data_IF_888766345699
#
_entry.id   IF_888766345699
#
_cell.length_a   1.000
_cell.length_b   1.000
_cell.length_c   1.000
_cell.angle_alpha   90.00
_cell.angle_beta   90.00
_cell.angle_gamma   90.00
#
_symmetry.space_group_name_H-M   'P 1'
#
loop_
_entity.id
_entity.type
_entity.pdbx_description
1 polymer ?
#
# COMPACT_ATOMS: atom_id res chain seq x y z
N UNK A 1 -8.27 -3.29 12.04
CA UNK A 1 -7.16 -2.34 11.96
C UNK A 1 -6.17 -2.60 10.26
N UNK A 2 -6.43 -0.96 9.58
CA UNK A 2 -6.08 -1.44 8.51
C UNK A 2 -4.43 -0.64 8.54
N UNK A 3 -3.42 -1.37 7.32
CA UNK A 3 -2.66 -0.98 7.41
C UNK A 3 -2.09 -0.20 5.73
N UNK A 4 -1.45 1.01 5.77
CA UNK A 4 -1.67 2.07 4.59
C UNK A 4 0.01 1.49 4.60
N UNK A 5 0.61 1.10 3.58
CA UNK A 5 1.98 0.79 2.92
C UNK A 5 2.38 2.13 2.55
N UNK A 6 3.85 2.68 3.66
CA UNK A 6 4.41 4.08 3.89
C UNK A 6 5.54 3.46 2.85
N UNK A 7 5.96 3.26 1.49
CA UNK A 7 6.67 3.69 0.93
C UNK A 7 7.29 4.79 0.35
N UNK A 8 7.18 6.02 1.03
CA UNK A 8 7.34 7.49 0.49
C UNK A 8 6.30 7.93 -0.62
N UNK A 9 5.51 7.36 -1.33
CA UNK A 9 4.49 8.04 -2.17
C UNK A 9 2.85 7.67 -1.87
N UNK A 10 2.36 8.83 -2.12
CA UNK A 10 0.92 8.77 -1.88
C UNK A 10 0.44 10.30 -1.00
N UNK A 11 -0.69 10.56 -0.95
CA UNK A 11 -1.06 11.33 0.28
C UNK A 11 -1.72 10.68 1.50
N UNK A 12 -0.42 10.14 2.58
CA UNK A 12 -0.97 9.49 3.15
C UNK A 12 -1.19 9.98 4.39
N UNK A 13 -1.39 11.20 4.56
CA UNK A 13 -2.13 12.04 5.60
C UNK A 13 -3.40 12.51 5.25
N UNK A 14 -3.93 12.59 3.72
CA UNK A 14 -5.37 13.10 3.37
C UNK A 14 -6.01 11.45 3.84
N UNK A 15 -5.51 10.35 3.22
CA UNK A 15 -5.75 8.87 3.18
C UNK A 15 -6.26 8.51 4.80
N UNK A 16 -5.76 8.73 5.98
CA UNK A 16 -5.59 8.52 6.91
C UNK A 16 -6.97 8.79 7.52
N UNK A 17 -7.05 10.57 7.16
CA UNK A 17 -8.11 11.41 7.71
C UNK A 17 -8.88 10.99 7.38
N UNK A 18 -8.84 10.07 5.63
CA UNK A 18 -10.60 9.87 5.37
C UNK A 18 -10.96 8.53 6.26
N UNK A 19 -9.95 8.00 6.11
CA UNK A 19 -10.91 6.69 6.95
C UNK A 19 -11.10 6.42 8.40
N UNK A 20 -10.41 7.49 8.68
CA UNK A 20 -10.93 8.43 10.54
C UNK A 20 -11.96 8.83 10.41
N UNK A 21 -12.35 9.71 9.47
CA UNK A 21 -13.66 10.33 9.62
C UNK A 21 -14.96 9.02 9.36
N UNK A 22 -14.77 8.31 8.80
CA UNK A 22 -15.68 6.75 8.79
C UNK A 22 -15.81 6.12 9.73
N UNK A 23 -14.74 6.54 10.66
CA UNK A 23 -14.45 5.36 11.38
C UNK A 23 -13.43 4.09 11.87
N UNK A 24 -12.91 3.82 10.60
CA UNK A 24 -12.00 3.15 9.93
C UNK A 24 -10.86 3.03 11.32
N UNK A 25 -10.45 2.02 11.57
CA UNK A 25 -8.91 2.57 12.57
C UNK A 25 -7.89 1.70 11.32
N UNK A 26 -6.75 3.04 11.16
CA UNK A 26 -5.39 2.74 10.19
C UNK A 26 -4.51 2.82 10.69
N UNK A 27 -3.25 2.59 10.29
CA UNK A 27 -1.65 3.12 10.63
C UNK A 27 -1.57 3.08 9.48
N UNK A 28 -0.30 3.89 9.37
CA UNK A 28 0.64 4.19 8.52
C UNK A 28 1.61 3.70 8.50
N UNK A 29 2.36 2.63 7.97
CA UNK A 29 3.40 1.98 8.25
C UNK A 29 4.26 1.34 7.08
N UNK A 30 5.43 1.47 7.55
CA UNK A 30 6.63 0.96 6.81
C UNK A 30 7.88 -0.27 6.98
N UNK A 31 6.89 -0.71 8.41
CA UNK A 31 7.26 -2.28 9.12
C UNK A 31 6.78 -3.62 8.80
N UNK A 32 7.24 -4.38 7.85
CA UNK A 32 6.93 -5.65 7.30
C UNK A 32 5.43 -6.21 8.30
N UNK A 33 6.20 -6.30 9.80
CA UNK A 33 5.59 -7.16 10.63
C UNK A 33 4.15 -6.46 11.17
N UNK A 34 3.87 -5.15 11.06
CA UNK A 34 2.23 -4.50 10.95
C UNK A 34 1.54 -5.01 9.73
N UNK A 35 2.26 -4.66 8.82
CA UNK A 35 1.27 -5.09 7.56
C UNK A 35 1.15 -6.77 7.31
N UNK A 36 1.89 -7.65 8.36
CA UNK A 36 1.47 -9.09 8.23
C UNK A 36 0.78 -9.41 9.66
N UNK A 37 0.67 -8.35 10.25
CA UNK A 37 -0.48 -7.87 11.70
C UNK A 37 -1.89 -7.56 11.08
N UNK A 38 -2.11 -6.82 10.00
CA UNK A 38 -2.90 -5.80 9.97
C UNK A 38 -3.92 -7.13 9.26
N UNK A 39 -5.50 -6.59 9.56
CA UNK A 39 -6.26 -7.43 8.94
C UNK A 39 -6.46 -7.07 7.26
N UNK A 40 -6.25 -5.75 6.68
CA UNK A 40 -6.60 -4.80 5.53
C UNK A 40 -5.36 -4.51 4.86
N UNK A 41 -4.85 -4.64 3.91
CA UNK A 41 -3.69 -3.50 3.44
C UNK A 41 -4.34 -2.70 2.76
N UNK A 42 -3.75 -1.61 1.97
CA UNK A 42 -4.24 -0.42 1.59
C UNK A 42 -2.36 -0.19 0.66
N UNK A 43 -2.32 -0.01 -0.50
CA UNK A 43 -1.49 0.27 -1.40
C UNK A 43 -1.53 1.69 -1.98
N UNK A 44 -1.48 2.84 -1.47
CA UNK A 44 -1.50 4.23 -2.15
C UNK A 44 -0.73 4.32 -3.23
N UNK A 45 -0.59 5.02 -4.14
CA UNK A 45 0.23 5.84 -4.79
C UNK A 45 -0.14 7.03 -5.89
N UNK A 46 0.66 7.47 -6.29
CA UNK A 46 0.72 9.09 -7.34
C UNK A 46 1.70 9.34 -7.78
N UNK A 47 2.04 9.80 -8.91
CA UNK A 47 2.99 10.12 -9.88
C UNK A 47 3.30 9.15 -10.66
N UNK A 48 4.60 8.96 -11.57
CA UNK A 48 5.28 8.00 -12.58
C UNK A 48 5.34 6.04 -11.77
N UNK A 49 4.72 5.95 -12.63
CA UNK A 49 4.84 4.34 -11.96
C UNK A 49 6.24 3.72 -11.70
N UNK A 50 7.25 3.92 -12.76
CA UNK A 50 8.73 3.51 -12.61
C UNK A 50 9.38 3.47 -11.36
N UNK A 51 8.89 5.24 -10.87
CA UNK A 51 9.74 5.87 -9.46
C UNK A 51 8.72 4.54 -8.36
N UNK A 52 7.25 4.89 -8.44
CA UNK A 52 6.67 4.77 -7.49
C UNK A 52 7.18 2.69 -6.94
N UNK A 53 7.36 1.95 -8.49
CA UNK A 53 7.38 0.69 -7.92
C UNK A 53 9.51 0.18 -7.62
N UNK A 54 9.87 1.32 -8.06
CA UNK A 54 11.47 1.19 -7.58
C UNK A 54 11.34 1.38 -6.00
N UNK A 55 10.63 3.21 -6.06
CA UNK A 55 10.22 2.97 -4.15
C UNK A 55 10.18 1.93 -3.53
N UNK A 56 9.43 1.56 -3.78
CA UNK A 56 8.48 -0.33 -3.19
C UNK A 56 9.38 -0.80 -3.10
N UNK A 57 10.31 -1.61 -3.97
CA UNK A 57 10.87 -2.44 -4.30
C UNK A 57 12.23 -2.24 -3.38
N UNK A 58 12.65 -1.20 -3.70
CA UNK A 58 13.69 -0.56 -2.09
C UNK A 58 13.65 -1.04 -0.82
N UNK A 59 11.99 -0.77 -0.71
CA UNK A 59 11.62 -0.68 0.60
C UNK A 59 11.75 -2.68 1.23
N UNK A 60 11.02 -3.27 0.23
CA UNK A 60 11.15 -4.41 0.16
C UNK A 60 9.79 -5.06 0.58
N UNK A 61 9.22 -3.82 0.55
CA UNK A 61 7.80 -4.25 1.18
C UNK A 61 6.44 -5.16 -0.13
N UNK A 62 6.78 -4.60 -1.31
CA UNK A 62 6.89 -5.35 -2.42
C UNK A 62 5.97 -6.51 -2.35
N UNK A 63 7.73 -7.28 -1.64
CA UNK A 63 7.42 -9.30 -1.20
C UNK A 63 6.59 -9.01 -0.41
N UNK A 64 6.10 -8.47 0.84
CA UNK A 64 5.01 -8.52 1.91
C UNK A 64 3.98 -8.44 1.25
N UNK A 65 3.86 -7.16 0.35
CA UNK A 65 2.04 -6.87 -0.15
C UNK A 65 1.89 -8.07 -0.76
N UNK A 66 2.63 -8.67 -1.69
CA UNK A 66 2.26 -9.79 -2.70
C UNK A 66 2.40 -11.36 -1.96
N UNK A 67 2.86 -11.42 -0.75
CA UNK A 67 2.93 -12.87 -0.03
C UNK A 67 1.79 -12.54 0.69
N UNK A 68 1.02 -11.32 1.57
CA UNK A 68 -0.07 -11.19 1.90
C UNK A 68 -1.21 -11.35 1.37
N UNK A 69 -1.46 -10.46 0.02
CA UNK A 69 -2.12 -10.79 -1.69
C UNK A 69 -2.67 -12.41 -1.72
N UNK A 70 -1.25 -13.01 -1.88
CA UNK A 70 -1.17 -14.53 -1.76
C UNK A 70 -2.06 -15.28 -0.62
N UNK A 71 -2.16 -14.97 0.62
CA UNK A 71 -2.71 -15.44 1.56
C UNK A 71 -4.04 -15.22 2.17
N UNK A 72 -4.45 -14.41 0.95
CA UNK A 72 -6.25 -14.06 0.90
C UNK A 72 -6.40 -12.74 1.42
N UNK A 73 -5.13 -12.11 2.08
CA UNK A 73 -5.58 -11.46 2.84
C UNK A 73 -6.26 -9.86 1.98
N UNK A 74 -7.10 -8.89 2.12
CA UNK A 74 -7.84 -7.96 1.65
C UNK A 74 -6.94 -6.64 0.77
N UNK A 75 -6.35 -6.40 0.11
CA UNK A 75 -5.60 -5.59 -0.57
C UNK A 75 -6.47 -4.29 -1.59
N UNK A 76 -6.81 -3.46 -1.51
CA UNK A 76 -7.12 -2.21 -1.95
C UNK A 76 -5.56 -1.12 -2.60
N UNK A 77 -5.90 -1.44 -3.90
CA UNK A 77 -4.85 -0.16 -4.85
C UNK A 77 -5.01 0.88 -4.71
N UNK A 78 -4.90 2.10 -4.20
CA UNK A 78 -5.58 3.41 -4.95
C UNK A 78 -4.99 4.41 -5.72
N UNK A 79 -5.03 4.69 -7.47
CA UNK A 79 -4.36 5.26 -8.36
C UNK A 79 -3.82 4.66 -8.40
N UNK A 80 -2.00 4.80 -8.43
CA UNK A 80 -0.94 4.39 -9.15
C UNK A 80 -1.00 2.78 -8.29
N UNK A 81 -1.19 3.23 -6.51
CA UNK A 81 -0.74 1.96 -6.46
C UNK A 81 -2.14 0.78 -6.65
N UNK A 82 -3.33 1.20 -7.83
CA UNK A 82 -3.78 0.45 -8.39
C UNK A 82 -3.60 -0.57 -9.48
N UNK A 83 -2.63 0.25 -10.13
CA UNK A 83 -2.15 -0.09 -11.63
C UNK A 83 -0.49 -0.92 -11.08
N UNK A 84 0.12 -0.80 -9.82
CA UNK A 84 1.04 -1.15 -9.32
C UNK A 84 0.57 -3.01 -8.80
N UNK A 85 -0.66 -3.09 -9.32
CA UNK A 85 -1.17 -4.86 -9.01
C UNK A 85 -0.62 -5.38 -10.28
N UNK A 86 -0.86 -4.55 -11.73
CA UNK A 86 -0.58 -5.74 -12.75
C UNK A 86 0.39 -6.21 -12.80
N UNK A 87 0.92 -6.99 -14.10
CA UNK A 87 2.25 -7.45 -14.38
C UNK A 87 3.09 -6.76 -15.26
N UNK A 88 2.58 -5.61 -15.81
CA UNK A 88 3.74 -4.80 -16.57
C UNK A 88 2.65 -3.21 -16.50
N UNK A 89 3.51 -1.83 -16.83
CA UNK A 89 3.26 -0.44 -17.32
C UNK A 89 3.71 -0.91 -18.71
N UNK A 90 3.00 0.07 -19.21
CA UNK A 90 3.44 0.95 -20.87
C UNK A 90 3.55 2.09 -21.02
N UNK A 91 4.49 2.76 -19.66
CA UNK A 91 4.47 3.90 -19.56
C UNK A 91 5.85 4.13 -19.87
#
# INVERSE_FOLDING_TARGET
>A
MIAIVDYGVGNLFSLKSSLKMIGADAIVTRNAEELRAADKIILPGVGAFEDAAKKLGATGLDAVVIEQAKAGKQLLGICLGMQMLFDRSFE
#
